data_IF_331990137951
#
_entry.id   IF_331990137951
#
_cell.length_a   1.000
_cell.length_b   1.000
_cell.length_c   1.000
_cell.angle_alpha   90.00
_cell.angle_beta   90.00
_cell.angle_gamma   90.00
#
_symmetry.space_group_name_H-M   'P 1'
#
loop_
_entity.id
_entity.type
_entity.pdbx_description
1 polymer ?
#
# COMPACT_ATOMS: atom_id res chain seq x y z
N UNK A 1 36.11 -59.60 -12.72
CA UNK A 1 35.20 -58.73 -12.73
C UNK A 1 35.14 -57.30 -12.27
N UNK A 2 34.73 -56.75 -13.06
CA UNK A 2 34.68 -55.16 -13.09
C UNK A 2 33.30 -54.53 -12.80
N UNK A 3 33.12 -54.24 -11.40
CA UNK A 3 31.49 -54.10 -11.11
C UNK A 3 31.74 -52.60 -11.69
N UNK A 4 30.54 -52.34 -12.51
CA UNK A 4 29.95 -51.18 -13.18
C UNK A 4 29.21 -50.18 -11.91
N UNK A 5 29.84 -48.83 -11.57
CA UNK A 5 28.71 -48.56 -10.63
C UNK A 5 27.42 -47.74 -11.63
N UNK A 6 26.36 -47.83 -10.69
CA UNK A 6 25.26 -46.78 -11.39
C UNK A 6 25.47 -45.63 -11.78
N UNK A 7 25.30 -45.61 -12.86
CA UNK A 7 25.47 -43.79 -13.56
C UNK A 7 23.57 -43.55 -12.61
N UNK A 8 23.57 -42.72 -12.17
CA UNK A 8 22.25 -42.05 -11.96
C UNK A 8 22.21 -40.33 -12.73
N UNK A 9 21.43 -41.33 -13.58
CA UNK A 9 21.18 -40.03 -14.70
C UNK A 9 20.35 -38.72 -13.92
N UNK A 10 21.39 -37.37 -13.92
CA UNK A 10 20.22 -35.97 -13.61
C UNK A 10 19.76 -35.34 -14.55
N UNK A 11 18.44 -36.22 -14.76
CA UNK A 11 17.47 -35.14 -15.68
C UNK A 11 17.40 -33.91 -14.95
N UNK A 12 17.78 -32.67 -14.63
CA UNK A 12 17.34 -31.49 -15.30
C UNK A 12 16.62 -31.21 -15.11
N UNK A 13 14.83 -31.22 -14.49
CA UNK A 13 13.57 -30.68 -14.89
C UNK A 13 13.64 -30.05 -13.12
N UNK A 14 14.06 -28.85 -12.79
CA UNK A 14 13.97 -28.78 -11.12
C UNK A 14 12.58 -28.25 -10.72
N UNK A 15 11.51 -28.71 -10.72
CA UNK A 15 10.62 -28.75 -10.10
C UNK A 15 10.85 -29.28 -9.04
N UNK A 16 11.40 -28.19 -7.96
CA UNK A 16 11.90 -28.39 -6.49
C UNK A 16 10.45 -28.91 -5.76
N UNK A 17 9.89 -29.82 -5.46
CA UNK A 17 8.52 -30.49 -4.71
C UNK A 17 9.28 -30.52 -3.53
N UNK A 18 8.82 -29.07 -2.63
CA UNK A 18 8.62 -29.68 -0.68
C UNK A 18 7.71 -30.94 -1.00
N UNK A 19 8.41 -31.64 -0.76
CA UNK A 19 7.36 -32.64 0.24
C UNK A 19 7.22 -32.12 1.39
N UNK A 20 5.98 -32.03 1.69
CA UNK A 20 5.39 -32.06 3.50
C UNK A 20 5.20 -33.15 3.75
N UNK A 21 5.94 -33.29 5.08
CA UNK A 21 5.71 -34.33 5.95
C UNK A 21 4.82 -33.70 6.59
N UNK A 22 3.48 -34.03 7.01
CA UNK A 22 2.56 -34.22 7.67
C UNK A 22 2.78 -34.72 8.63
N UNK A 23 2.91 -34.48 9.68
CA UNK A 23 3.14 -35.00 10.80
C UNK A 23 1.78 -34.66 11.95
N UNK A 24 1.26 -36.21 11.85
CA UNK A 24 -0.03 -36.65 12.64
C UNK A 24 0.23 -36.64 13.98
N UNK A 25 -0.14 -35.50 14.47
CA UNK A 25 -0.09 -35.27 16.41
C UNK A 25 -1.24 -35.36 16.73
N UNK A 26 -2.14 -36.35 16.84
CA UNK A 26 -2.92 -37.09 17.75
C UNK A 26 -2.90 -36.24 19.28
N UNK A 27 -3.31 -35.16 19.22
CA UNK A 27 -3.60 -34.15 21.04
C UNK A 27 -4.61 -34.26 21.33
N UNK A 28 -5.36 -35.39 21.72
CA UNK A 28 -6.94 -35.16 23.22
C UNK A 28 -6.22 -33.98 23.99
N UNK A 29 -7.38 -32.96 24.45
CA UNK A 29 -7.11 -32.30 25.44
C UNK A 29 -8.85 -31.98 25.94
N UNK A 30 -8.62 -32.59 27.19
CA UNK A 30 -9.49 -32.89 28.21
C UNK A 30 -10.76 -31.96 28.62
N UNK A 31 -12.29 -32.18 28.52
CA UNK A 31 -12.68 -31.55 28.60
C UNK A 31 -13.29 -31.96 30.53
N UNK A 32 -12.98 -30.61 31.42
CA UNK A 32 -13.24 -30.32 32.76
C UNK A 32 -13.06 -28.90 32.97
N UNK A 33 -13.80 -28.12 33.02
CA UNK A 33 -14.80 -28.23 33.99
C UNK A 33 -14.82 -27.35 35.28
N UNK A 34 -15.13 -25.99 35.80
CA UNK A 34 -15.23 -25.19 36.92
C UNK A 34 -15.98 -23.61 36.20
N UNK A 35 -16.56 -22.95 36.10
CA UNK A 35 -17.52 -23.12 37.60
C UNK A 35 -17.22 -21.58 38.80
N UNK A 36 -17.88 -20.86 37.94
CA UNK A 36 -17.75 -19.39 38.76
C UNK A 36 -18.71 -18.84 38.28
N UNK A 37 -19.61 -17.96 39.48
CA UNK A 37 -20.86 -17.43 39.99
C UNK A 37 -21.04 -16.39 39.19
N UNK A 38 -22.68 -16.27 38.78
CA UNK A 38 -23.53 -14.49 39.00
C UNK A 38 -22.98 -14.07 39.84
N UNK A 39 -23.33 -12.92 39.79
CA UNK A 39 -23.91 -12.09 40.39
C UNK A 39 -23.46 -10.22 39.97
N UNK A 40 -25.16 -9.73 40.14
CA UNK A 40 -25.23 -8.46 40.36
C UNK A 40 -25.02 -7.08 39.21
N UNK A 41 -26.47 -7.16 38.67
CA UNK A 41 -27.03 -5.52 38.48
C UNK A 41 -26.59 -4.36 39.01
N UNK A 42 -26.84 -3.55 38.05
CA UNK A 42 -26.69 -1.79 38.61
C UNK A 42 -27.81 -1.43 37.42
N UNK A 43 -28.69 -1.21 37.52
CA UNK A 43 -29.46 -0.33 37.11
C UNK A 43 -28.92 1.51 37.24
N UNK A 44 -28.85 2.26 36.62
CA UNK A 44 -28.99 3.56 36.41
C UNK A 44 -29.86 4.19 35.39
N UNK A 45 -30.83 3.98 36.04
CA UNK A 45 -31.92 5.10 35.11
C UNK A 45 -31.77 6.67 35.98
N UNK A 46 -31.38 7.86 35.10
CA UNK A 46 -32.05 9.17 34.94
C UNK A 46 -31.27 10.29 34.62
N UNK A 47 -31.87 11.05 34.24
CA UNK A 47 -33.48 11.90 33.73
C UNK A 47 -32.81 13.20 33.08
N UNK A 48 -34.13 13.55 32.47
CA UNK A 48 -35.24 14.59 32.12
C UNK A 48 -33.96 15.75 31.82
N UNK A 49 -34.77 15.75 29.78
CA UNK A 49 -35.66 17.42 29.63
C UNK A 49 -35.04 18.39 29.53
N UNK A 50 -34.79 19.14 28.54
CA UNK A 50 -34.67 20.24 28.15
C UNK A 50 -35.20 20.23 26.70
N UNK A 51 -36.09 21.45 26.34
CA UNK A 51 -36.84 21.74 25.20
C UNK A 51 -36.25 22.88 24.48
N UNK A 52 -36.78 22.84 22.76
CA UNK A 52 -36.77 24.28 22.32
C UNK A 52 -35.82 25.66 22.41
N UNK A 53 -35.69 25.51 21.51
CA UNK A 53 -35.49 26.93 20.75
C UNK A 53 -34.87 27.26 19.42
N UNK A 54 -35.85 27.34 18.05
CA UNK A 54 -35.75 28.57 17.21
C UNK A 54 -34.36 27.84 16.25
N UNK A 55 -35.11 27.29 14.81
CA UNK A 55 -34.46 28.21 13.48
C UNK A 55 -35.34 29.16 13.31
N UNK A 56 -34.66 30.79 12.87
CA UNK A 56 -35.46 31.37 12.31
C UNK A 56 -35.54 31.64 10.89
N UNK A 57 -36.63 31.20 10.20
CA UNK A 57 -37.26 31.62 8.78
C UNK A 57 -35.97 33.07 8.31
N UNK A 58 -35.55 33.06 6.74
CA UNK A 58 -35.38 34.17 7.00
C UNK A 58 -35.62 33.94 5.19
N UNK A 59 -36.81 34.21 4.56
CA UNK A 59 -37.21 34.04 3.52
C UNK A 59 -36.92 35.90 3.01
N UNK A 60 -37.01 36.06 1.72
CA UNK A 60 -36.42 37.41 1.34
C UNK A 60 -34.67 37.74 0.74
N UNK A 61 -34.04 38.09 -0.03
CA UNK A 61 -35.27 38.34 -1.52
C UNK A 61 -34.40 38.65 -2.59
N UNK A 62 -34.54 38.78 -4.15
CA UNK A 62 -34.17 39.26 -5.25
C UNK A 62 -32.84 39.96 -5.43
N UNK A 63 -32.09 39.90 -5.83
CA UNK A 63 -31.29 40.20 -7.04
C UNK A 63 -30.36 39.23 -8.39
N UNK A 64 -31.69 39.53 -9.55
CA UNK A 64 -30.51 39.37 -10.70
C UNK A 64 -29.95 40.37 -10.78
N UNK A 65 -28.05 39.78 -11.06
CA UNK A 65 -27.11 40.50 -12.32
C UNK A 65 -26.28 40.06 -12.78
N UNK A 66 -27.41 39.87 -14.21
CA UNK A 66 -26.62 39.54 -15.32
C UNK A 66 -25.65 41.03 -15.64
N UNK A 67 -24.18 40.13 -15.24
CA UNK A 67 -23.02 41.25 -15.87
C UNK A 67 -21.92 39.91 -16.99
N UNK A 68 -22.66 39.42 -18.21
CA UNK A 68 -21.91 38.97 -19.82
C UNK A 68 -20.19 40.35 -19.29
N UNK A 69 -19.24 39.97 -18.96
CA UNK A 69 -18.06 40.25 -19.86
C UNK A 69 -18.30 40.09 -21.45
N UNK A 70 -18.27 40.69 -22.46
CA UNK A 70 -17.97 39.98 -24.01
C UNK A 70 -16.49 39.74 -24.05
N UNK A 71 -16.08 38.93 -24.43
CA UNK A 71 -14.98 38.74 -24.93
C UNK A 71 -13.67 39.09 -25.05
N UNK A 72 -12.85 38.06 -24.51
CA UNK A 72 -11.24 37.40 -24.67
C UNK A 72 -11.48 36.15 -25.79
N UNK A 73 -11.40 36.16 -27.15
CA UNK A 73 -11.13 34.66 -27.90
C UNK A 73 -9.48 34.32 -27.70
N UNK A 74 -9.80 33.74 -26.52
CA UNK A 74 -8.32 32.96 -26.06
C UNK A 74 -8.70 31.69 -26.44
N UNK A 75 -7.60 31.84 -27.92
CA UNK A 75 -7.73 30.58 -29.09
C UNK A 75 -7.84 28.66 -27.99
N UNK A 76 -8.40 28.63 -28.55
CA UNK A 76 -8.39 27.02 -28.18
C UNK A 76 -6.98 26.36 -28.08
N UNK A 77 -6.31 26.06 -27.17
CA UNK A 77 -4.94 25.21 -26.95
C UNK A 77 -5.70 24.08 -27.29
N UNK A 78 -5.52 23.38 -28.51
CA UNK A 78 -5.99 22.11 -28.51
C UNK A 78 -5.04 21.23 -27.58
N UNK A 79 -5.76 20.25 -27.35
CA UNK A 79 -5.10 19.66 -26.06
C UNK A 79 -3.60 18.82 -27.07
N UNK A 80 -2.13 19.77 -26.69
CA UNK A 80 -1.40 19.44 -27.37
C UNK A 80 -1.12 18.27 -27.13
N UNK A 81 -0.67 17.26 -28.81
CA UNK A 81 -0.08 15.84 -28.20
C UNK A 81 0.69 15.64 -27.10
N UNK A 82 0.56 15.35 -26.19
CA UNK A 82 1.53 15.34 -25.31
C UNK A 82 2.39 13.62 -25.89
N UNK A 83 3.52 14.04 -26.77
CA UNK A 83 4.04 12.89 -27.80
C UNK A 83 4.12 12.19 -26.36
N UNK A 84 3.75 10.81 -25.97
CA UNK A 84 4.65 9.75 -26.11
C UNK A 84 5.37 8.91 -25.01
N UNK A 85 5.08 10.16 -24.17
CA UNK A 85 6.35 9.62 -22.52
C UNK A 85 4.99 8.85 -21.44
N UNK A 86 3.73 8.62 -22.09
CA UNK A 86 2.64 8.22 -21.24
C UNK A 86 2.80 6.78 -21.65
N UNK A 87 3.35 5.82 -22.95
CA UNK A 87 3.06 4.89 -23.28
C UNK A 87 4.61 4.04 -21.98
N UNK A 88 5.95 4.49 -21.93
CA UNK A 88 6.80 4.11 -21.16
C UNK A 88 6.70 3.28 -19.95
N UNK A 89 5.37 3.77 -18.82
CA UNK A 89 4.81 3.84 -17.69
C UNK A 89 3.61 3.01 -17.81
N UNK A 90 2.88 3.23 -18.89
CA UNK A 90 1.73 2.02 -19.00
C UNK A 90 1.66 0.62 -19.29
N UNK A 91 3.01 -0.16 -19.14
CA UNK A 91 3.33 -1.23 -19.09
C UNK A 91 3.45 -1.31 -17.71
N UNK A 92 3.21 -1.73 -17.07
CA UNK A 92 3.52 -1.74 -15.44
C UNK A 92 5.20 -1.75 -14.85
N UNK A 93 5.90 -0.75 -14.75
CA UNK A 93 6.97 -0.24 -14.48
C UNK A 93 7.59 -1.22 -13.75
N UNK A 94 8.80 -2.13 -14.16
CA UNK A 94 9.59 -3.15 -13.49
C UNK A 94 11.15 -2.98 -13.23
N UNK A 95 11.91 -3.43 -12.45
CA UNK A 95 10.94 -3.58 -10.87
C UNK A 95 10.49 -2.41 -9.96
N UNK A 96 9.86 -2.76 -9.59
CA UNK A 96 9.26 -1.83 -7.98
C UNK A 96 9.50 -2.24 -6.40
N UNK A 97 10.23 -1.47 -5.91
CA UNK A 97 10.20 -1.84 -4.61
C UNK A 97 9.89 -0.68 -3.70
N UNK A 98 9.17 -1.54 -2.33
CA UNK A 98 8.79 -0.38 -1.81
C UNK A 98 8.85 -0.69 0.02
N UNK A 99 9.28 0.08 0.85
CA UNK A 99 9.47 -0.38 2.01
C UNK A 99 9.37 0.70 3.27
N UNK A 100 9.25 0.63 4.41
CA UNK A 100 9.29 1.88 5.00
C UNK A 100 10.48 1.85 5.61
N UNK A 101 11.57 3.24 5.80
CA UNK A 101 13.02 3.74 6.69
C UNK A 101 12.57 4.34 7.29
N UNK A 102 13.45 4.36 8.40
CA UNK A 102 13.32 4.62 9.92
C UNK A 102 12.57 4.05 10.88
N UNK A 103 12.34 4.54 12.06
CA UNK A 103 11.84 3.81 13.13
C UNK A 103 12.40 3.41 14.03
N UNK A 104 12.14 3.17 14.92
CA UNK A 104 12.57 1.79 16.38
C UNK A 104 11.60 0.62 16.17
N UNK A 105 11.87 -0.22 14.89
CA UNK A 105 11.38 -1.56 14.56
C UNK A 105 11.67 -2.78 15.01
N UNK A 106 11.07 -3.64 15.24
CA UNK A 106 11.62 -5.06 15.29
C UNK A 106 11.74 -6.14 14.11
N UNK A 107 11.19 -5.41 12.88
CA UNK A 107 11.87 -5.52 11.37
C UNK A 107 11.49 -4.87 10.67
N UNK A 108 12.24 -4.99 9.76
CA UNK A 108 11.63 -4.43 8.21
C UNK A 108 11.28 -5.35 6.81
N UNK A 109 10.09 -5.14 6.60
CA UNK A 109 9.77 -5.48 5.62
C UNK A 109 9.97 -4.56 4.06
N UNK A 110 9.93 -5.57 3.21
CA UNK A 110 10.39 -4.99 1.62
C UNK A 110 9.76 -5.85 1.00
N UNK A 111 8.81 -4.77 -0.32
CA UNK A 111 7.82 -5.58 -1.14
C UNK A 111 8.81 -5.26 -2.56
N UNK A 112 8.91 -5.98 -3.46
CA UNK A 112 9.15 -6.08 -4.48
C UNK A 112 7.93 -6.60 -5.75
N UNK A 113 7.87 -5.91 -6.59
CA UNK A 113 6.87 -6.44 -7.84
C UNK A 113 7.83 -6.42 -9.47
N UNK A 114 7.85 -7.18 -9.82
CA UNK A 114 8.83 -8.05 -11.70
C UNK A 114 7.83 -8.41 -12.00
N UNK A 115 8.06 -7.80 -13.28
CA UNK A 115 6.94 -8.13 -14.68
C UNK A 115 5.64 -8.32 -14.05
N UNK A 116 5.19 -7.43 -13.08
CA UNK A 116 3.52 -7.35 -12.78
C UNK A 116 2.79 -8.61 -12.60
N UNK A 117 3.79 -9.36 -12.09
CA UNK A 117 3.21 -10.84 -12.23
C UNK A 117 3.57 -11.85 -10.91
N UNK A 118 5.33 -10.88 -10.28
CA UNK A 118 6.17 -11.65 -9.29
C UNK A 118 5.75 -10.58 -8.13
N UNK A 119 5.20 -11.04 -6.93
CA UNK A 119 5.67 -10.27 -5.87
C UNK A 119 6.76 -11.36 -4.78
N UNK A 120 7.11 -10.58 -4.58
CA UNK A 120 8.16 -11.12 -3.23
C UNK A 120 8.10 -10.43 -1.85
N UNK A 121 8.54 -10.33 -1.14
CA UNK A 121 7.76 -10.12 0.45
C UNK A 121 9.09 -10.48 1.48
N UNK A 122 9.95 -9.66 1.36
CA UNK A 122 11.24 -10.05 2.61
C UNK A 122 10.75 -9.08 3.69
N UNK A 123 11.27 -9.86 5.55
CA UNK A 123 11.73 -9.16 5.99
C UNK A 123 12.72 -9.33 6.79
N UNK A 124 13.79 -8.28 7.08
CA UNK A 124 14.73 -8.45 7.89
C UNK A 124 14.50 -8.05 9.47
N UNK A 125 15.40 -8.60 9.84
CA UNK A 125 15.48 -8.90 11.56
C UNK A 125 16.03 -9.41 12.44
N UNK A 126 16.05 -10.33 13.46
CA UNK A 126 16.75 -11.40 13.68
C UNK A 126 16.88 -12.61 12.99
N UNK A 127 15.71 -12.69 12.46
CA UNK A 127 15.31 -13.97 11.46
C UNK A 127 15.40 -13.49 9.87
N UNK A 128 15.66 -13.70 9.22
CA UNK A 128 15.51 -13.53 7.90
C UNK A 128 14.44 -14.13 7.44
N UNK A 129 12.98 -13.84 6.72
CA UNK A 129 11.71 -14.84 6.13
C UNK A 129 11.46 -13.93 4.98
N UNK A 130 10.89 -15.15 3.66
CA UNK A 130 10.42 -13.74 2.33
C UNK A 130 9.55 -14.99 1.95
N UNK A 131 8.48 -14.63 1.39
CA UNK A 131 7.60 -15.21 1.01
C UNK A 131 7.54 -15.04 -0.86
N UNK A 132 7.24 -15.30 -1.77
CA UNK A 132 7.32 -15.24 -2.93
C UNK A 132 5.57 -15.76 -3.28
N UNK A 133 5.08 -14.54 -4.14
CA UNK A 133 3.52 -15.05 -4.94
C UNK A 133 3.57 -14.30 -6.08
N UNK A 134 2.62 -14.86 -6.77
CA UNK A 134 2.10 -14.54 -8.44
C UNK A 134 0.80 -13.80 -7.93
N UNK A 135 0.38 -12.73 -8.93
CA UNK A 135 -0.53 -11.93 -9.16
C UNK A 135 -0.89 -12.67 -10.78
N UNK A 136 -2.60 -12.64 -10.31
CA UNK A 136 -3.71 -13.01 -11.66
C UNK A 136 -3.06 -11.63 -12.72
N UNK A 137 -3.43 -11.68 -13.46
CA UNK A 137 -3.32 -10.28 -14.53
C UNK A 137 -4.63 -9.31 -14.45
N UNK A 138 -5.62 -9.95 -13.78
CA UNK A 138 -6.81 -9.58 -13.09
C UNK A 138 -6.68 -9.26 -11.77
N UNK A 139 -5.63 -9.24 -11.37
CA UNK A 139 -5.77 -8.78 -9.74
C UNK A 139 -5.89 -7.21 -9.64
N UNK A 140 -7.04 -6.99 -8.37
CA UNK A 140 -7.69 -5.31 -8.25
C UNK A 140 -6.70 -4.73 -7.87
N UNK A 141 -5.93 -5.54 -7.00
CA UNK A 141 -4.61 -4.50 -6.42
C UNK A 141 -3.74 -4.29 -7.15
N UNK A 142 -3.64 -4.85 -8.38
CA UNK A 142 -2.77 -4.56 -9.29
C UNK A 142 -3.30 -3.42 -10.36
N UNK A 143 -4.73 -3.92 -10.64
CA UNK A 143 -5.18 -2.51 -10.87
C UNK A 143 -5.23 -1.25 -10.69
N UNK A 144 -5.40 -0.84 -9.41
CA UNK A 144 -5.22 0.31 -8.70
C UNK A 144 -3.65 1.01 -8.49
N UNK A 145 -2.59 0.15 -8.42
CA UNK A 145 -1.45 -0.01 -8.40
C UNK A 145 -1.05 1.19 -9.86
N UNK A 146 -1.88 0.34 -11.05
CA UNK A 146 -1.69 0.88 -12.46
C UNK A 146 -2.16 2.23 -12.52
N UNK A 147 -3.05 2.67 -11.89
CA UNK A 147 -4.37 3.50 -11.95
C UNK A 147 -3.61 4.87 -11.45
N UNK A 148 -2.78 4.23 -10.11
CA UNK A 148 -2.07 5.09 -9.03
C UNK A 148 -1.08 5.61 -10.56
N UNK A 149 -0.26 5.34 -10.50
CA UNK A 149 1.52 5.25 -11.55
C UNK A 149 0.72 6.11 -12.89
N UNK A 150 -0.59 5.64 -13.70
CA UNK A 150 -1.13 6.67 -14.52
C UNK A 150 -1.52 8.15 -14.57
N UNK A 151 -1.15 8.40 -12.77
CA UNK A 151 -1.36 9.89 -12.63
C UNK A 151 -0.36 10.87 -13.17
N UNK A 152 -0.77 12.08 -13.63
CA UNK A 152 0.47 12.90 -13.88
C UNK A 152 1.28 13.81 -12.96
N UNK A 153 1.06 13.72 -11.70
CA UNK A 153 1.42 14.08 -10.65
C UNK A 153 2.30 13.01 -9.68
N UNK A 154 1.58 11.29 -10.21
CA UNK A 154 2.81 10.49 -9.47
C UNK A 154 4.11 10.75 -10.50
N UNK A 155 3.89 10.61 -11.83
CA UNK A 155 4.84 10.64 -12.61
C UNK A 155 5.65 12.11 -12.79
N UNK A 156 5.42 13.13 -12.64
CA UNK A 156 6.36 14.40 -12.30
C UNK A 156 6.82 13.92 -10.91
N UNK A 157 6.62 13.75 -9.80
CA UNK A 157 6.67 13.19 -8.76
C UNK A 157 8.01 12.68 -8.80
N UNK A 158 8.22 10.96 -9.23
CA UNK A 158 9.15 10.57 -9.58
C UNK A 158 10.12 10.55 -10.91
N UNK A 159 9.87 11.87 -11.61
CA UNK A 159 10.18 12.38 -12.88
C UNK A 159 11.79 13.81 -11.94
N UNK A 160 10.76 14.03 -10.92
CA UNK A 160 11.31 15.79 -10.13
C UNK A 160 13.38 15.19 -9.59
N UNK A 161 13.08 14.09 -8.99
CA UNK A 161 14.84 13.75 -8.66
C UNK A 161 14.22 12.02 -8.16
N UNK A 162 15.68 11.71 -7.95
CA UNK A 162 15.66 10.56 -7.54
C UNK A 162 16.05 11.06 -6.01
N UNK A 163 15.24 10.23 -4.63
CA UNK A 163 15.28 10.41 -3.08
C UNK A 163 14.42 11.60 -2.70
N UNK A 164 13.36 12.56 -3.48
CA UNK A 164 12.79 13.47 -3.42
C UNK A 164 11.68 13.25 -2.38
N UNK A 165 12.14 13.70 -0.84
CA UNK A 165 11.01 13.35 0.43
C UNK A 165 9.53 14.42 -0.10
N UNK A 166 9.01 13.78 -0.13
CA UNK A 166 7.06 14.42 -0.12
C UNK A 166 6.80 14.43 1.51
N UNK A 167 6.20 15.16 2.21
CA UNK A 167 5.62 15.37 3.35
C UNK A 167 7.00 15.40 4.18
N UNK A 168 6.50 15.91 5.54
CA UNK A 168 7.76 15.77 6.41
C UNK A 168 8.08 14.34 7.03
N UNK A 169 9.13 14.88 7.13
CA UNK A 169 10.11 14.07 7.52
C UNK A 169 10.01 13.42 9.02
N UNK A 170 9.66 12.38 9.46
CA UNK A 170 9.53 12.03 11.05
C UNK A 170 10.42 10.71 11.55
N UNK A 171 11.59 11.03 10.80
CA UNK A 171 12.68 9.70 11.23
C UNK A 171 13.46 10.23 12.59
N UNK A 172 13.51 11.93 12.60
CA UNK A 172 14.30 12.31 13.58
C UNK A 172 13.83 12.18 15.10
N UNK A 173 12.14 11.63 14.94
CA UNK A 173 11.17 11.66 16.44
C UNK A 173 10.85 9.93 16.24
N UNK A 174 11.77 9.13 15.52
CA UNK A 174 11.05 7.41 15.54
C UNK A 174 10.20 6.79 14.92
N UNK A 175 9.89 8.34 13.61
CA UNK A 175 8.73 7.69 12.88
C UNK A 175 9.61 7.09 11.40
N UNK A 176 8.71 7.27 10.48
CA UNK A 176 9.27 6.62 9.28
C UNK A 176 8.17 7.08 8.08
N UNK A 177 9.11 6.85 7.02
CA UNK A 177 9.02 7.07 6.05
C UNK A 177 8.54 6.21 4.54
N UNK A 178 7.68 6.31 3.95
CA UNK A 178 7.38 5.26 2.75
C UNK A 178 8.19 5.40 1.91
N UNK A 179 9.25 4.57 1.60
CA UNK A 179 10.37 4.83 0.35
C UNK A 179 9.19 3.75 -0.95
N UNK A 180 9.51 4.43 -2.35
CA UNK A 180 8.97 3.64 -3.17
C UNK A 180 10.32 3.70 -4.55
N UNK A 181 10.64 2.74 -5.40
CA UNK A 181 11.76 2.80 -6.18
C UNK A 181 11.17 2.06 -7.20
N UNK A 182 11.07 2.70 -8.44
CA UNK A 182 10.34 2.35 -9.99
C UNK A 182 11.32 2.66 -10.89
N UNK A 183 11.72 1.45 -11.71
CA UNK A 183 12.59 1.60 -12.54
C UNK A 183 13.79 2.51 -12.10
N UNK A 184 14.26 2.85 -10.71
CA UNK A 184 15.39 3.04 -10.92
C UNK A 184 14.94 4.76 -9.88
N UNK A 185 14.00 5.14 -10.29
CA UNK A 185 13.39 6.64 -9.80
C UNK A 185 13.05 6.46 -8.66
N UNK A 186 13.04 6.76 -7.78
CA UNK A 186 12.86 6.80 -6.35
C UNK A 186 12.32 8.58 -5.60
N UNK A 187 11.28 7.64 -4.59
CA UNK A 187 10.22 8.96 -4.11
C UNK A 187 10.41 8.46 -2.70
N UNK A 188 10.27 9.40 -1.41
CA UNK A 188 10.58 9.09 -0.29
C UNK A 188 8.61 9.92 0.11
N UNK A 189 7.96 9.07 0.62
CA UNK A 189 6.53 9.45 1.31
C UNK A 189 6.36 9.80 2.57
N UNK A 190 6.67 11.04 3.47
CA UNK A 190 6.64 11.32 4.66
C UNK A 190 4.71 11.45 5.12
N UNK A 191 4.68 11.92 6.44
CA UNK A 191 3.87 12.80 6.96
C UNK A 191 3.14 14.05 6.30
N UNK A 192 1.54 13.94 5.76
CA UNK A 192 1.41 15.35 5.86
C UNK A 192 1.56 16.33 6.41
N UNK A 193 1.92 17.54 5.59
CA UNK A 193 3.08 18.86 6.09
C UNK A 193 1.80 19.74 6.77
N UNK A 194 1.94 20.17 7.87
CA UNK A 194 0.81 20.84 9.16
C UNK A 194 0.64 22.38 8.38
N UNK A 195 1.32 22.48 7.84
CA UNK A 195 1.17 23.82 7.36
C UNK A 195 2.02 24.59 5.92
N UNK A 196 1.71 25.30 5.29
CA UNK A 196 2.68 25.48 4.19
C UNK A 196 3.75 26.14 4.25
N UNK A 197 4.53 26.20 5.09
CA UNK A 197 5.55 26.22 5.47
C UNK A 197 6.97 26.08 4.51
N UNK A 198 7.82 26.91 4.22
CA UNK A 198 8.92 26.99 2.49
C UNK A 198 9.73 25.27 2.35
N UNK A 199 9.60 25.22 3.70
CA UNK A 199 10.84 23.89 3.67
C UNK A 199 9.98 22.17 3.37
N UNK A 200 8.32 21.98 3.62
CA UNK A 200 7.80 21.00 2.97
C UNK A 200 7.18 21.20 2.08
N UNK A 201 7.02 19.81 1.22
CA UNK A 201 6.90 20.00 -0.43
C UNK A 201 5.54 18.95 -0.29
N UNK A 202 4.36 19.40 -0.68
CA UNK A 202 3.49 18.34 -0.55
C UNK A 202 2.91 17.24 -0.64
N UNK A 203 2.75 16.22 -0.39
CA UNK A 203 2.75 15.17 -1.03
C UNK A 203 1.36 14.95 -2.01
N UNK A 204 2.14 14.74 -3.88
CA UNK A 204 1.25 14.69 -4.21
C UNK A 204 0.02 13.78 -4.58
N UNK A 205 -1.18 14.12 -4.99
CA UNK A 205 -2.40 13.23 -4.74
C UNK A 205 -2.18 11.78 -5.29
N UNK A 206 -1.57 11.77 -6.43
CA UNK A 206 -0.96 10.30 -6.96
C UNK A 206 0.07 9.54 -6.51
N UNK A 207 0.90 10.25 -5.90
CA UNK A 207 1.86 9.87 -5.01
C UNK A 207 1.06 8.81 -3.28
N UNK A 208 0.37 9.90 -3.39
CA UNK A 208 -0.27 9.18 -1.79
C UNK A 208 -1.33 7.81 -1.91
N UNK A 209 -2.21 8.51 -3.52
CA UNK A 209 -2.76 6.86 -4.10
C UNK A 209 -1.88 6.02 -4.29
N UNK A 210 -0.75 6.07 -5.21
CA UNK A 210 0.04 4.53 -4.98
C UNK A 210 0.60 4.42 -3.75
N UNK A 211 0.94 4.78 -2.54
CA UNK A 211 1.49 4.59 -1.52
C UNK A 211 -0.06 3.79 -0.96
N UNK A 212 -0.82 4.09 -0.70
CA UNK A 212 -2.24 3.29 -0.50
C UNK A 212 -1.95 2.11 -1.18
N UNK A 213 -2.35 2.09 -2.34
CA UNK A 213 -2.42 0.62 -3.73
C UNK A 213 -1.71 -0.57 -3.46
N UNK A 214 0.25 0.37 -3.10
CA UNK A 214 1.25 -0.66 -2.59
C UNK A 214 0.95 -1.26 -1.28
N UNK A 215 0.35 -0.35 -0.29
CA UNK A 215 -0.15 -1.13 0.99
C UNK A 215 -1.07 -2.15 0.90
N UNK A 216 -2.14 -1.82 0.34
CA UNK A 216 -2.93 -2.94 -0.06
C UNK A 216 -2.42 -4.34 -0.54
N UNK A 217 -1.44 -4.19 -1.26
CA UNK A 217 -1.19 -4.94 -2.67
C UNK A 217 -0.23 -6.11 -1.52
N UNK A 218 0.59 -5.27 -0.93
CA UNK A 218 1.17 -6.25 0.25
C UNK A 218 0.56 -6.82 1.17
N UNK A 219 -0.75 -6.54 1.83
CA UNK A 219 -1.54 -6.88 2.65
C UNK A 219 -2.49 -8.28 2.20
N UNK A 220 -2.75 -7.49 0.97
CA UNK A 220 -4.00 -8.87 -0.02
C UNK A 220 -2.57 -10.00 -0.15
N UNK A 221 -0.96 -10.07 -0.42
CA UNK A 221 -0.16 -10.90 -0.66
C UNK A 221 0.10 -11.80 0.43
N UNK A 222 0.87 -10.90 1.78
CA UNK A 222 0.83 -11.05 2.89
C UNK A 222 0.22 -12.42 3.85
N UNK A 223 -1.60 -12.09 3.32
CA UNK A 223 -2.86 -12.70 3.52
C UNK A 223 -2.95 -14.67 3.03
N UNK A 224 -1.66 -14.23 1.36
CA UNK A 224 -1.39 -15.53 0.98
C UNK A 224 -1.58 -16.46 2.14
N UNK A 225 -1.15 -18.12 1.35
CA UNK A 225 -1.04 -19.15 2.78
C UNK A 225 0.60 -19.53 2.50
N UNK A 226 1.18 -19.02 1.20
CA UNK A 226 2.44 -19.16 1.01
C UNK A 226 3.46 -18.20 1.71
N UNK A 227 2.87 -16.83 2.23
CA UNK A 227 2.95 -15.98 3.30
C UNK A 227 2.97 -16.38 4.96
N UNK A 228 2.47 -17.24 5.48
CA UNK A 228 1.99 -17.43 6.61
C UNK A 228 3.17 -17.62 7.79
N UNK A 229 4.25 -17.29 7.80
CA UNK A 229 5.56 -17.34 7.91
C UNK A 229 5.75 -16.27 8.44
N UNK A 230 5.25 -14.79 7.99
CA UNK A 230 5.20 -13.81 7.96
C UNK A 230 3.95 -12.96 8.66
N UNK A 231 3.19 -13.51 9.01
CA UNK A 231 1.92 -13.13 9.80
C UNK A 231 2.46 -13.66 11.58
N UNK A 232 2.91 -12.16 11.90
CA UNK A 232 3.20 -12.48 13.40
C UNK A 232 2.02 -13.10 14.30
#
# INVERSE_FOLDING_TARGET
MKRLAPLCFLAFVGVLALAACSDDSNGTSDSRGEGIAADATADGQGKDLGPDATTPDSAGDTQASDTTPPGEAGTDSAPGDAGNNADALAACPTPMVWQYLGGLVAYRDKSTLTNCSAFLLERSGTVNLQCMTTLAANDADLAKVTAALSRSDTQAALTTGTGKLYGRDTRPVDGQVFEVTIAGRQALVGSPCTSSGSSCTPIPAGLAALRTALLDLTATQRAKAACAALNP
#
